data_IF_663519901203
#
_entry.id   IF_663519901203
#
_cell.length_a   1.000
_cell.length_b   1.000
_cell.length_c   1.000
_cell.angle_alpha   90.00
_cell.angle_beta   90.00
_cell.angle_gamma   90.00
#
_symmetry.space_group_name_H-M   'P 1'
#
loop_
_entity.id
_entity.type
_entity.pdbx_description
1 polymer ?
#
# COMPACT_ATOMS: atom_id res chain seq x y z
N UNK A 1 9.90 -18.54 19.78
CA UNK A 1 9.76 -17.13 19.18
C UNK A 1 8.66 -15.67 20.18
N UNK A 2 9.23 -14.53 20.23
CA UNK A 2 8.36 -13.78 20.87
C UNK A 2 7.15 -13.94 20.37
N UNK A 3 5.95 -13.00 21.12
CA UNK A 3 4.95 -13.23 20.02
C UNK A 3 4.66 -11.86 18.78
N UNK A 4 5.66 -10.84 19.72
CA UNK A 4 5.81 -9.65 18.19
C UNK A 4 6.40 -10.48 16.98
N UNK A 5 7.02 -10.98 17.13
CA UNK A 5 7.50 -11.52 15.95
C UNK A 5 7.02 -12.21 15.40
N UNK A 6 6.24 -13.44 15.69
CA UNK A 6 4.79 -13.74 14.88
C UNK A 6 4.17 -12.93 14.66
N UNK A 7 3.63 -12.02 15.15
CA UNK A 7 2.77 -11.04 14.87
C UNK A 7 2.99 -10.56 13.45
N UNK A 8 4.25 -9.81 13.55
CA UNK A 8 5.05 -9.49 12.31
C UNK A 8 4.92 -10.07 11.02
N UNK A 9 5.48 -11.89 11.30
CA UNK A 9 5.50 -12.43 9.96
C UNK A 9 4.02 -12.76 10.01
N UNK A 10 3.13 -13.28 10.73
CA UNK A 10 1.48 -13.28 10.34
C UNK A 10 0.84 -12.07 9.49
N UNK A 11 1.14 -10.78 9.90
CA UNK A 11 0.68 -9.63 9.30
C UNK A 11 1.67 -9.70 7.66
N UNK A 12 2.68 -10.05 7.69
CA UNK A 12 3.81 -9.95 6.24
C UNK A 12 2.95 -11.19 5.54
N UNK A 13 2.95 -12.39 5.66
CA UNK A 13 1.93 -13.13 4.62
C UNK A 13 0.67 -12.46 4.14
N UNK A 14 0.47 -12.49 5.43
CA UNK A 14 -1.49 -11.67 4.85
C UNK A 14 -1.42 -10.40 3.81
N UNK A 15 -0.35 -9.59 3.93
CA UNK A 15 -0.09 -8.73 3.01
C UNK A 15 0.29 -9.05 1.64
N UNK A 16 1.07 -10.46 1.64
CA UNK A 16 1.39 -10.50 0.39
C UNK A 16 1.07 -11.75 -0.08
N UNK A 17 -0.58 -12.37 0.48
CA UNK A 17 -1.10 -13.18 0.21
C UNK A 17 -2.73 -12.35 -0.69
N UNK A 18 -3.14 -11.28 0.07
CA UNK A 18 -3.36 -10.08 -0.71
C UNK A 18 -2.85 -9.40 -2.05
N UNK A 19 -1.73 -9.10 -1.67
CA UNK A 19 -1.06 -8.99 -3.21
C UNK A 19 -1.23 -9.70 -4.03
N UNK A 20 -0.95 -11.08 -3.72
CA UNK A 20 -0.81 -12.22 -4.70
C UNK A 20 -2.29 -12.56 -5.65
N UNK A 21 -3.13 -12.27 -4.79
CA UNK A 21 -4.84 -12.69 -4.98
C UNK A 21 -4.85 -11.53 -5.82
N UNK A 22 -4.54 -10.13 -5.70
CA UNK A 22 -5.21 -8.90 -6.81
C UNK A 22 -4.17 -8.54 -7.85
N UNK A 23 -3.59 -9.55 -8.34
CA UNK A 23 -2.95 -9.74 -9.80
C UNK A 23 -3.57 -9.10 -10.57
N UNK A 24 -4.93 -8.59 -10.99
CA UNK A 24 -5.60 -7.84 -11.77
C UNK A 24 -5.70 -6.71 -12.14
N UNK A 25 -5.33 -6.66 -13.60
CA UNK A 25 -5.47 -5.39 -14.37
C UNK A 25 -6.64 -4.47 -14.12
N UNK A 26 -6.35 -3.06 -12.98
CA UNK A 26 -7.59 -2.14 -13.13
C UNK A 26 -7.50 -0.92 -13.75
N UNK A 27 -8.10 -0.03 -14.48
CA UNK A 27 -8.05 0.86 -14.92
C UNK A 27 -8.52 1.91 -14.25
N UNK A 28 -7.98 2.74 -13.44
CA UNK A 28 -7.87 4.05 -13.17
C UNK A 28 -7.80 4.92 -13.42
N UNK A 29 -9.41 6.13 -13.45
CA UNK A 29 -9.63 6.79 -13.80
C UNK A 29 -8.97 8.31 -13.57
N UNK A 30 -8.10 9.20 -13.65
CA UNK A 30 -7.65 10.24 -12.96
C UNK A 30 -7.92 11.66 -13.59
N UNK A 31 -9.29 12.03 -13.28
CA UNK A 31 -9.40 13.44 -14.05
C UNK A 31 -9.46 13.02 -15.52
N UNK A 32 -8.48 13.74 -16.53
CA UNK A 32 -9.14 13.08 -18.06
C UNK A 32 -7.60 12.02 -18.27
N UNK A 33 -7.44 11.22 -17.42
CA UNK A 33 -5.89 10.31 -17.60
C UNK A 33 -6.97 8.71 -16.90
N UNK A 34 -6.77 7.65 -18.18
CA UNK A 34 -6.83 6.65 -18.07
C UNK A 34 -5.61 6.01 -17.75
N UNK A 35 -5.00 5.44 -16.52
CA UNK A 35 -3.79 4.25 -16.07
C UNK A 35 -4.51 3.23 -16.29
N UNK A 36 -3.79 2.32 -17.02
CA UNK A 36 -4.38 1.01 -16.80
C UNK A 36 -3.05 0.12 -16.22
N UNK A 37 -3.20 -0.34 -14.83
CA UNK A 37 -2.18 -1.12 -14.46
C UNK A 37 -2.58 -2.56 -13.23
N UNK A 38 -1.22 -3.15 -12.75
CA UNK A 38 -1.82 -4.31 -11.82
C UNK A 38 -2.13 -3.76 -11.01
N UNK A 39 -3.17 -4.16 -10.59
CA UNK A 39 -3.74 -3.88 -8.99
C UNK A 39 -2.90 -4.71 -7.27
N UNK A 40 -1.70 -5.16 -7.94
CA UNK A 40 -0.76 -5.84 -7.26
C UNK A 40 0.27 -4.77 -6.81
N UNK A 41 0.40 -4.04 -7.93
CA UNK A 41 1.30 -2.45 -7.94
C UNK A 41 0.80 -1.31 -7.33
N UNK A 42 -0.46 -0.89 -7.72
CA UNK A 42 -1.08 0.24 -7.65
C UNK A 42 -1.37 0.10 -6.09
N UNK A 43 -1.83 -1.08 -5.44
CA UNK A 43 -2.44 -1.20 -3.80
C UNK A 43 -1.30 -0.33 -3.02
N UNK A 44 0.38 -1.01 -2.84
CA UNK A 44 1.57 -0.79 -2.50
C UNK A 44 1.72 0.71 -2.36
N UNK A 45 1.83 1.08 -3.95
CA UNK A 45 2.42 2.36 -4.33
C UNK A 45 0.72 3.53 -3.59
N UNK A 46 -0.40 3.61 -3.61
CA UNK A 46 -1.32 4.06 -2.97
C UNK A 46 -1.12 4.09 -1.52
N UNK A 47 -0.94 3.22 -0.63
CA UNK A 47 -0.68 2.97 0.89
C UNK A 47 1.15 3.60 1.08
N UNK A 48 1.69 3.90 0.01
CA UNK A 48 3.29 3.85 0.35
C UNK A 48 2.60 5.48 -0.18
N UNK A 49 2.35 6.40 -0.60
CA UNK A 49 1.64 7.55 -1.18
C UNK A 49 0.83 7.94 0.26
N UNK A 50 0.23 7.68 0.77
CA UNK A 50 -0.78 7.90 2.08
C UNK A 50 0.36 7.97 3.24
N UNK A 51 0.81 6.58 3.39
CA UNK A 51 1.96 6.82 4.26
C UNK A 51 3.03 8.06 4.50
N UNK A 52 3.73 8.42 3.37
CA UNK A 52 4.60 9.34 3.14
C UNK A 52 3.59 10.62 3.24
N UNK A 53 2.34 10.80 2.72
CA UNK A 53 1.76 12.31 2.90
C UNK A 53 1.77 12.46 4.45
N UNK A 54 0.93 11.47 5.09
CA UNK A 54 0.41 11.50 6.29
C UNK A 54 1.83 12.03 7.22
N UNK A 55 3.23 11.25 7.09
CA UNK A 55 4.66 11.81 7.55
C UNK A 55 4.75 12.98 7.31
N UNK A 56 4.65 13.52 6.24
CA UNK A 56 5.09 15.11 5.82
C UNK A 56 3.85 16.08 6.41
N UNK A 57 3.15 15.83 6.41
CA UNK A 57 2.12 16.97 7.36
C UNK A 57 2.40 16.53 8.70
N UNK A 58 2.44 15.70 9.41
CA UNK A 58 2.94 15.44 11.01
C UNK A 58 4.26 15.98 11.31
N UNK A 59 5.24 15.94 10.12
CA UNK A 59 6.35 16.51 10.02
C UNK A 59 6.24 18.46 9.90
N UNK A 60 5.35 18.41 9.40
CA UNK A 60 5.52 20.01 9.08
C UNK A 60 4.75 20.70 9.96
N UNK A 61 3.85 20.09 10.43
CA UNK A 61 3.13 20.69 12.72
C UNK A 61 3.80 20.88 13.62
N UNK A 62 5.20 19.69 13.40
CA UNK A 62 6.32 20.07 14.52
C UNK A 62 7.00 21.29 14.24
N UNK A 63 7.63 21.53 13.17
CA UNK A 63 8.25 23.00 12.83
C UNK A 63 7.57 24.01 13.00
#
# INVERSE_FOLDING_TARGET
MKAKTIAVFVMAGLVLIILLQNTKVISVRFFFWELSMSQVILLPLIMLAGFLAGYFVARLRRN
#
